data_IF_467489651510
#
_entry.id   IF_467489651510
#
_cell.length_a   1.000
_cell.length_b   1.000
_cell.length_c   1.000
_cell.angle_alpha   90.00
_cell.angle_beta   90.00
_cell.angle_gamma   90.00
#
_symmetry.space_group_name_H-M   'P 1'
#
loop_
_entity.id
_entity.type
_entity.pdbx_description
1 polymer ?
#
# COMPACT_ATOMS: atom_id res chain seq x y z
N UNK A 1 11.95 -21.89 4.96
CA UNK A 1 12.97 -20.99 5.21
C UNK A 1 13.23 -20.34 4.24
N UNK A 2 12.52 -19.36 3.25
CA UNK A 2 12.64 -18.90 1.62
C UNK A 2 12.72 -17.29 2.24
N UNK A 3 12.53 -17.09 2.99
CA UNK A 3 12.46 -15.46 3.89
C UNK A 3 12.85 -15.32 5.10
N UNK A 4 14.44 -15.24 5.47
CA UNK A 4 14.77 -14.83 6.66
C UNK A 4 14.12 -13.82 7.30
N UNK A 5 13.77 -13.85 8.57
CA UNK A 5 12.98 -12.77 9.50
C UNK A 5 11.85 -12.48 8.67
N UNK A 6 11.16 -13.20 7.87
CA UNK A 6 9.74 -12.97 7.31
C UNK A 6 8.59 -13.03 8.62
N UNK A 7 9.15 -14.13 9.73
CA UNK A 7 8.02 -14.22 10.88
C UNK A 7 8.41 -13.11 11.49
N UNK A 8 9.41 -12.89 12.27
CA UNK A 8 9.79 -11.52 13.16
C UNK A 8 9.13 -9.82 12.28
N UNK A 9 8.71 -9.78 11.36
CA UNK A 9 8.39 -8.89 10.79
C UNK A 9 7.12 -9.07 10.60
N UNK A 10 6.74 -10.12 10.25
CA UNK A 10 4.99 -10.30 9.77
C UNK A 10 4.30 -11.24 10.26
N UNK A 11 5.27 -12.02 11.61
CA UNK A 11 4.17 -13.18 11.61
C UNK A 11 3.12 -12.32 12.72
N UNK A 12 3.30 -11.89 13.45
CA UNK A 12 2.26 -11.58 15.00
C UNK A 12 1.01 -10.49 13.79
N UNK A 13 1.07 -10.21 12.47
CA UNK A 13 0.40 -10.09 11.80
C UNK A 13 -1.05 -10.83 11.61
N UNK A 14 -0.03 -12.28 11.17
CA UNK A 14 -1.13 -13.31 10.70
C UNK A 14 -1.28 -14.05 11.76
N UNK A 15 -0.86 -14.59 13.06
CA UNK A 15 -1.44 -14.14 14.19
C UNK A 15 -3.00 -13.88 14.64
N UNK A 16 -2.81 -12.72 14.38
CA UNK A 16 -3.73 -12.07 14.66
C UNK A 16 -4.96 -12.52 13.68
N UNK A 17 -4.52 -12.18 12.36
CA UNK A 17 -5.80 -12.67 11.24
C UNK A 17 -6.10 -13.67 11.65
N UNK A 18 -5.36 -14.96 11.52
CA UNK A 18 -5.84 -16.22 12.22
C UNK A 18 -6.76 -16.18 13.60
N UNK A 19 -6.97 -15.79 14.36
CA UNK A 19 -7.40 -15.49 15.65
C UNK A 19 -9.08 -14.52 14.90
N UNK A 20 -9.04 -13.68 13.93
CA UNK A 20 -10.28 -13.20 13.84
C UNK A 20 -10.97 -13.90 12.91
N UNK A 21 -10.56 -15.24 12.00
CA UNK A 21 -10.83 -15.85 10.66
C UNK A 21 -12.00 -16.88 11.45
N UNK A 22 -12.57 -17.13 12.85
CA UNK A 22 -13.70 -17.73 13.29
C UNK A 22 -14.57 -16.85 13.80
N UNK A 23 -15.98 -16.95 12.98
CA UNK A 23 -17.12 -15.96 13.20
C UNK A 23 -17.54 -16.60 14.78
N UNK A 24 -16.72 -15.32 15.95
CA UNK A 24 -17.25 -16.02 17.19
C UNK A 24 -17.27 -14.78 17.88
N UNK A 25 -18.22 -13.30 17.45
CA UNK A 25 -18.34 -12.49 17.68
C UNK A 25 -17.32 -10.99 17.65
N UNK A 26 -15.99 -11.48 17.02
CA UNK A 26 -15.05 -10.61 16.49
C UNK A 26 -15.64 -9.65 15.41
N UNK A 27 -15.38 -8.32 15.33
CA UNK A 27 -15.41 -7.71 13.94
C UNK A 27 -14.74 -8.13 12.89
N UNK A 28 -15.14 -7.58 11.25
CA UNK A 28 -14.08 -7.52 10.52
C UNK A 28 -13.06 -7.19 11.09
N UNK A 29 -11.30 -7.58 10.35
CA UNK A 29 -9.92 -7.03 10.93
C UNK A 29 -10.28 -5.69 10.64
N UNK A 30 -10.60 -5.06 9.57
CA UNK A 30 -10.45 -3.85 9.47
C UNK A 30 -11.21 -2.52 10.16
N UNK A 31 -12.15 -3.32 11.06
CA UNK A 31 -12.90 -2.88 12.51
C UNK A 31 -12.30 -3.08 13.69
N UNK A 32 -11.05 -4.46 13.74
CA UNK A 32 -10.51 -4.54 15.08
C UNK A 32 -9.40 -3.91 15.45
N UNK A 33 -9.32 -3.32 16.89
CA UNK A 33 -8.22 -3.41 17.15
C UNK A 33 -6.72 -4.03 17.05
N UNK A 34 -6.37 -4.53 16.49
CA UNK A 34 -4.98 -5.23 16.13
C UNK A 34 -4.32 -5.18 15.09
N UNK A 35 -4.01 -3.73 15.24
CA UNK A 35 -2.63 -3.01 14.63
C UNK A 35 -2.71 -3.35 13.19
N UNK A 36 -3.98 -3.47 12.76
CA UNK A 36 -4.12 -3.36 11.52
C UNK A 36 -4.92 -1.85 10.81
N UNK A 37 -4.37 -1.13 10.33
CA UNK A 37 -4.97 -0.07 9.84
C UNK A 37 -5.36 0.39 8.06
N UNK A 38 -6.63 0.43 7.24
CA UNK A 38 -6.57 0.26 6.08
C UNK A 38 -5.83 0.91 5.68
N UNK A 39 -5.06 0.51 4.34
CA UNK A 39 -4.15 1.34 3.61
C UNK A 39 -4.50 2.60 2.71
N UNK A 40 -4.17 3.32 2.77
CA UNK A 40 -3.88 4.29 1.48
C UNK A 40 -3.72 2.78 0.51
N UNK A 41 -4.35 3.53 -1.09
CA UNK A 41 -4.79 3.10 -2.61
C UNK A 41 -3.80 3.83 -3.43
N UNK A 42 -2.74 3.22 -4.04
CA UNK A 42 -1.93 3.72 -4.73
C UNK A 42 -2.73 4.46 -5.97
N UNK A 43 -2.38 5.34 -6.36
CA UNK A 43 -2.92 6.07 -7.57
C UNK A 43 -2.94 5.14 -8.87
N UNK A 44 -1.87 4.85 -9.14
CA UNK A 44 -1.57 4.49 -10.61
C UNK A 44 -1.67 2.85 -10.44
N UNK A 45 -1.22 1.82 -9.86
CA UNK A 45 -1.81 0.61 -9.66
C UNK A 45 -2.92 -0.04 -9.29
N UNK A 46 -3.73 1.00 -8.66
CA UNK A 46 -4.73 0.58 -7.74
C UNK A 46 -4.87 -0.40 -6.89
N UNK A 47 -3.30 -0.90 -6.52
CA UNK A 47 -3.19 -1.68 -5.33
C UNK A 47 -2.94 -0.69 -3.66
N UNK A 48 -3.58 -1.75 -2.78
CA UNK A 48 -3.24 -0.77 -1.51
C UNK A 48 -1.63 -0.49 -1.32
N UNK A 49 -1.34 0.43 -0.46
CA UNK A 49 -0.17 0.79 -0.14
C UNK A 49 -0.02 0.34 1.31
N UNK A 50 0.60 -1.37 1.19
CA UNK A 50 0.74 -2.29 2.42
C UNK A 50 1.82 -1.67 3.31
N UNK A 51 3.06 -1.65 2.09
CA UNK A 51 4.46 -1.57 2.66
C UNK A 51 4.55 -0.16 3.19
N UNK A 52 4.48 0.45 4.14
CA UNK A 52 4.08 1.97 5.02
C UNK A 52 5.61 2.55 4.42
N UNK A 53 6.96 1.54 4.75
CA UNK A 53 8.57 2.61 4.47
C UNK A 53 8.79 3.10 2.45
N UNK A 54 7.88 2.36 1.76
CA UNK A 54 7.71 2.30 0.48
C UNK A 54 6.70 3.72 0.12
N UNK A 55 6.07 4.02 0.61
CA UNK A 55 4.60 4.68 0.42
C UNK A 55 5.51 6.09 0.28
N UNK A 56 4.78 6.87 -1.47
CA UNK A 56 4.91 8.20 -1.13
C UNK A 56 3.74 9.11 -1.64
N UNK A 57 3.38 10.24 -0.72
CA UNK A 57 2.31 11.42 -0.60
C UNK A 57 2.65 12.56 -1.70
N UNK A 58 2.10 12.77 -2.33
CA UNK A 58 2.45 14.07 -3.17
C UNK A 58 1.09 14.84 -3.98
N UNK A 59 1.31 16.06 -4.19
CA UNK A 59 0.47 16.88 -4.36
C UNK A 59 0.71 16.67 -6.34
N UNK A 60 0.12 16.15 -6.77
CA UNK A 60 0.15 16.16 -8.29
C UNK A 60 -1.25 17.08 -8.96
N UNK A 61 -0.99 17.60 -10.11
CA UNK A 61 -1.93 18.31 -11.16
C UNK A 61 -3.10 18.98 -9.84
N UNK A 62 -2.72 19.30 -8.73
CA UNK A 62 -3.38 19.92 -7.68
C UNK A 62 -4.08 19.13 -6.74
N UNK A 63 -3.95 17.96 -6.87
CA UNK A 63 -4.78 16.79 -5.92
C UNK A 63 -3.87 16.23 -5.28
N UNK A 64 -3.73 15.55 -4.11
CA UNK A 64 -3.26 14.78 -3.34
C UNK A 64 -3.27 13.21 -3.61
N UNK A 65 -2.26 12.67 -4.03
CA UNK A 65 -2.37 11.53 -4.57
C UNK A 65 -1.57 10.40 -3.47
N UNK A 66 -1.59 9.25 -3.66
CA UNK A 66 -0.90 8.02 -2.23
C UNK A 66 -0.02 7.43 -3.91
N UNK A 67 1.01 6.55 -3.30
CA UNK A 67 1.72 5.69 -4.32
C UNK A 67 2.18 4.52 -3.52
N UNK A 68 2.11 3.56 -3.97
CA UNK A 68 2.98 2.45 -3.17
C UNK A 68 4.39 2.07 -3.11
N UNK A 69 4.61 3.04 -4.13
CA UNK A 69 6.44 3.11 -4.50
C UNK A 69 6.92 4.06 -5.55
N UNK A 70 8.22 4.38 -5.24
CA UNK A 70 8.72 6.11 -5.76
C UNK A 70 8.38 5.63 -7.29
N UNK A 71 8.15 4.71 -7.86
CA UNK A 71 8.00 4.16 -9.49
C UNK A 71 6.94 4.51 -9.88
N UNK A 72 5.42 4.22 -8.63
CA UNK A 72 4.49 4.79 -9.57
C UNK A 72 4.09 6.34 -9.00
N UNK A 73 5.13 6.91 -8.54
CA UNK A 73 5.14 8.16 -8.45
C UNK A 73 5.54 8.64 -9.33
N UNK A 74 6.73 8.29 -9.68
CA UNK A 74 7.68 8.69 -11.05
C UNK A 74 6.44 8.42 -12.33
N UNK A 75 5.96 7.36 -12.63
CA UNK A 75 4.95 6.90 -13.69
C UNK A 75 4.03 8.42 -13.76
N UNK A 76 3.24 8.22 -12.48
CA UNK A 76 2.29 9.54 -12.61
C UNK A 76 3.01 10.95 -13.12
N UNK A 77 3.89 11.17 -12.21
CA UNK A 77 4.06 12.59 -12.00
C UNK A 77 5.51 13.39 -13.73
N UNK A 78 5.87 12.26 -13.81
CA UNK A 78 6.65 12.70 -15.39
C UNK A 78 6.89 11.83 -16.19
N UNK A 79 6.40 9.84 -16.35
CA UNK A 79 6.50 9.44 -17.61
C UNK A 79 4.84 9.48 -18.42
N UNK A 80 3.90 9.84 -17.87
CA UNK A 80 2.56 9.80 -18.54
C UNK A 80 2.26 10.96 -18.62
N UNK A 81 3.26 11.62 -18.88
CA UNK A 81 2.73 13.76 -18.97
C UNK A 81 2.54 13.99 -20.32
N UNK A 82 1.83 14.69 -20.97
CA UNK A 82 1.71 14.71 -22.45
C UNK A 82 3.32 14.91 -23.38
N UNK A 83 4.25 15.30 -22.72
CA UNK A 83 5.25 15.03 -23.71
C UNK A 83 6.37 14.56 -22.33
N UNK A 84 7.18 13.46 -22.55
CA UNK A 84 8.32 12.69 -22.55
C UNK A 84 9.43 12.33 -22.99
N UNK A 85 10.53 13.04 -22.81
CA UNK A 85 11.58 12.85 -23.42
C UNK A 85 11.73 13.27 -25.05
N UNK A 86 11.26 14.24 -25.11
CA UNK A 86 10.64 14.65 -26.41
C UNK A 86 9.64 14.32 -27.14
N UNK A 87 9.05 13.03 -26.68
CA UNK A 87 7.83 12.56 -27.74
C UNK A 87 6.32 12.56 -26.87
N UNK A 88 5.51 12.71 -27.63
CA UNK A 88 4.35 12.12 -27.18
C UNK A 88 3.95 10.62 -27.02
N UNK A 89 3.36 11.09 -25.30
CA UNK A 89 3.00 9.89 -24.64
C UNK A 89 1.18 9.41 -24.33
#
# INVERSE_FOLDING_TARGET
YKYPGWYDKYGKWWENYSRLSEPNGHNPIVAENVDYVYPHRCWVCMVPCLVREDMVMDKVDGQWRTYCHEVCHWTDKTAFRPTFMGRET
#
